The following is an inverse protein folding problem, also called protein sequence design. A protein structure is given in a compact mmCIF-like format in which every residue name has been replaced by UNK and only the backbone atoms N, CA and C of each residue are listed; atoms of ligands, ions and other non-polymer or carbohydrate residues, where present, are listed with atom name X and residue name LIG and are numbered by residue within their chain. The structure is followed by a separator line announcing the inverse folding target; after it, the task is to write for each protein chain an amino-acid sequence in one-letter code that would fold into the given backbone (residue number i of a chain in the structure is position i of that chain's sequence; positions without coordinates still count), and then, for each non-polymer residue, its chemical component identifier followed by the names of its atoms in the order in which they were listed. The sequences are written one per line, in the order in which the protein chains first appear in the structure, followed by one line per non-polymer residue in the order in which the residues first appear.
data_IF_373158110572
#
_entry.id   IF_373158110572
#
_cell.length_a   1.000
_cell.length_b   1.000
_cell.length_c   1.000
_cell.angle_alpha   90.00
_cell.angle_beta   90.00
_cell.angle_gamma   90.00
#
_symmetry.space_group_name_H-M   'P 1'
#
loop_
_entity.id
_entity.type
_entity.pdbx_description
1 polymer ?
#
# COMPACT_ATOMS: atom_id res chain seq x y z
N UNK A 1 38.67 -13.55 25.92
CA UNK A 1 37.51 -12.44 26.13
C UNK A 1 37.21 -12.15 26.87
N UNK A 2 37.07 -11.12 27.63
CA UNK A 2 36.75 -10.60 29.08
C UNK A 2 34.92 -10.10 28.97
N UNK A 3 35.15 -10.35 30.82
CA UNK A 3 33.37 -9.95 30.66
C UNK A 3 32.62 -8.95 30.31
N UNK A 4 33.75 -7.70 30.36
CA UNK A 4 32.96 -6.37 29.77
C UNK A 4 32.73 -6.60 28.21
N UNK A 5 33.98 -7.38 27.12
CA UNK A 5 33.62 -7.58 25.87
C UNK A 5 32.49 -8.53 25.99
N UNK A 6 32.23 -9.13 26.38
CA UNK A 6 31.23 -10.00 26.60
C UNK A 6 29.50 -9.76 26.42
N UNK A 7 29.83 -8.52 27.68
CA UNK A 7 28.82 -7.64 27.86
C UNK A 7 28.19 -6.91 26.07
N UNK A 8 29.33 -6.31 26.04
CA UNK A 8 29.32 -5.75 24.56
C UNK A 8 28.71 -6.12 23.44
N UNK A 9 28.94 -7.15 23.33
CA UNK A 9 28.67 -7.98 22.12
C UNK A 9 27.62 -7.97 22.25
N UNK A 10 27.22 -8.70 23.72
CA UNK A 10 25.58 -8.95 23.68
C UNK A 10 24.49 -7.62 23.88
N UNK A 11 25.30 -6.72 24.71
CA UNK A 11 24.39 -5.64 24.48
C UNK A 11 23.86 -5.16 22.95
N UNK A 12 24.82 -5.05 21.80
CA UNK A 12 24.82 -4.96 20.35
C UNK A 12 24.25 -5.96 19.66
N UNK A 13 24.65 -7.12 19.87
CA UNK A 13 22.82 -8.37 19.42
C UNK A 13 22.15 -8.18 19.51
N UNK A 14 21.46 -7.61 21.21
CA UNK A 14 20.34 -7.05 21.58
C UNK A 14 19.53 -5.74 20.63
N UNK A 15 20.64 -4.84 20.17
CA UNK A 15 20.09 -3.06 19.74
C UNK A 15 20.27 -3.59 18.11
N UNK A 16 20.78 -4.68 17.53
CA UNK A 16 20.94 -5.30 15.75
C UNK A 16 19.56 -5.66 15.64
N UNK A 17 19.06 -6.38 16.95
CA UNK A 17 17.11 -7.15 17.07
C UNK A 17 15.68 -5.92 16.87
N UNK A 18 16.16 -5.05 17.34
CA UNK A 18 15.79 -3.70 17.86
C UNK A 18 15.63 -3.00 16.41
N UNK A 19 16.60 -3.14 15.29
CA UNK A 19 16.84 -2.65 14.50
C UNK A 19 16.78 -3.75 13.22
N UNK A 20 15.02 -3.03 12.35
CA UNK A 20 14.86 -4.05 11.42
C UNK A 20 15.60 -4.03 9.76
N UNK A 21 15.89 -4.89 9.66
CA UNK A 21 16.84 -4.90 7.94
C UNK A 21 15.78 -4.63 7.07
N UNK A 22 16.17 -4.61 5.94
CA UNK A 22 15.40 -3.95 4.46
C UNK A 22 14.50 -5.14 4.40
N UNK A 23 14.29 -6.53 4.91
CA UNK A 23 13.36 -7.77 4.28
C UNK A 23 12.29 -7.32 5.36
N UNK A 24 12.84 -7.33 6.84
CA UNK A 24 11.98 -7.07 8.28
C UNK A 24 10.87 -5.71 7.81
N UNK A 25 12.08 -4.35 7.04
CA UNK A 25 10.87 -2.83 6.82
C UNK A 25 10.36 -3.55 6.07
N UNK A 26 10.27 -4.16 4.55
CA UNK A 26 9.69 -4.57 3.72
C UNK A 26 8.09 -4.85 4.25
N UNK A 27 8.49 -6.26 5.05
CA UNK A 27 6.89 -7.19 5.69
C UNK A 27 6.20 -6.20 6.24
N UNK A 28 6.78 -5.27 7.06
CA UNK A 28 6.02 -4.29 8.07
C UNK A 28 5.36 -3.41 7.08
N UNK A 29 6.14 -2.25 6.48
CA UNK A 29 5.83 -1.51 5.62
C UNK A 29 4.24 -2.37 4.89
N UNK A 30 4.54 -3.41 4.36
CA UNK A 30 3.54 -4.29 3.52
C UNK A 30 2.29 -4.53 4.49
N UNK A 31 2.09 -4.76 6.13
CA UNK A 31 0.88 -4.91 6.51
C UNK A 31 0.15 -3.48 6.54
N UNK A 32 1.14 -2.30 6.27
CA UNK A 32 0.14 -0.91 6.37
C UNK A 32 -0.05 -0.67 4.90
N UNK A 33 0.66 -0.92 3.80
CA UNK A 33 -0.24 -0.91 2.53
C UNK A 33 -1.14 -1.79 2.67
N UNK A 34 -1.20 -3.08 2.92
CA UNK A 34 -2.63 -4.33 2.59
C UNK A 34 -3.90 -3.57 3.65
N UNK A 35 -3.73 -2.66 4.51
CA UNK A 35 -4.84 -2.03 5.59
C UNK A 35 -4.95 -0.64 4.44
N UNK A 36 -4.35 0.31 3.93
CA UNK A 36 -4.24 1.19 3.09
C UNK A 36 -5.58 0.70 2.09
N UNK A 37 -4.60 -0.31 1.25
CA UNK A 37 -5.45 -0.79 0.40
C UNK A 37 -6.84 -1.20 0.25
N UNK A 38 -7.34 -1.79 1.61
CA UNK A 38 -8.12 -2.23 2.27
C UNK A 38 -9.05 -1.04 2.27
N UNK A 39 -8.89 0.07 2.71
CA UNK A 39 -9.37 1.40 2.89
C UNK A 39 -9.70 1.86 1.54
N UNK A 40 -9.08 1.80 1.15
CA UNK A 40 -9.06 2.45 -0.27
C UNK A 40 -10.18 2.15 -0.96
N UNK A 41 -9.67 0.36 -1.24
CA UNK A 41 -11.09 -0.63 -1.77
C UNK A 41 -12.53 0.12 -1.87
N UNK A 42 -12.51 0.05 -0.19
CA UNK A 42 -13.90 0.36 0.52
C UNK A 42 -14.52 1.78 -0.27
N UNK A 43 -13.72 3.25 0.44
CA UNK A 43 -14.15 4.28 -0.29
C UNK A 43 -14.14 4.40 -1.68
N UNK A 44 -13.10 3.68 -2.65
CA UNK A 44 -13.50 3.62 -4.58
C UNK A 44 -15.22 2.95 -4.11
N UNK A 45 -15.63 1.95 -3.48
CA UNK A 45 -16.65 1.38 -3.75
C UNK A 45 -17.68 2.49 -3.29
N UNK A 46 -17.42 3.04 -2.48
CA UNK A 46 -18.48 3.93 -1.63
C UNK A 46 -18.34 5.40 -2.91
N UNK A 47 -17.55 6.01 -3.13
CA UNK A 47 -17.83 7.13 -3.90
C UNK A 47 -17.57 6.82 -5.66
N UNK A 48 -17.54 5.49 -5.65
CA UNK A 48 -16.89 5.82 -7.32
C UNK A 48 -17.48 4.46 -8.33
N UNK A 49 -18.67 3.45 -7.28
CA UNK A 49 -19.10 2.30 -7.89
C UNK A 49 -20.67 2.92 -8.42
N UNK A 50 -20.28 2.35 -9.78
CA UNK A 50 -21.93 1.89 -9.88
C UNK A 50 -22.27 0.69 -10.27
N UNK A 51 -22.92 0.00 -10.00
CA UNK A 51 -23.38 -1.23 -10.31
C UNK A 51 -24.83 -1.05 -11.19
N UNK A 52 -24.99 0.11 -12.01
CA UNK A 52 -26.12 0.38 -12.83
C UNK A 52 -25.59 1.04 -14.21
N UNK A 53 -24.76 1.52 -13.63
CA UNK A 53 -23.92 2.05 -15.33
C UNK A 53 -22.98 0.49 -16.29
N UNK A 54 -23.16 0.64 -17.54
CA UNK A 54 -22.62 0.23 -18.39
C UNK A 54 -21.22 -0.17 -18.01
N UNK A 55 -20.59 -1.05 -17.43
CA UNK A 55 -19.05 -1.80 -16.86
C UNK A 55 -18.74 -2.32 -18.49
N UNK A 56 -17.91 -1.62 -19.26
CA UNK A 56 -17.17 -2.65 -20.02
C UNK A 56 -16.44 -3.96 -19.53
N UNK A 57 -17.02 -5.18 -19.35
CA UNK A 57 -16.52 -6.30 -19.31
C UNK A 57 -15.06 -6.50 -20.25
N UNK A 58 -15.00 -6.23 -21.62
CA UNK A 58 -14.27 -6.64 -22.32
C UNK A 58 -13.60 -5.34 -23.29
N UNK A 59 -12.59 -5.26 -23.34
CA UNK A 59 -11.82 -4.35 -24.22
C UNK A 59 -11.03 -4.70 -24.58
N UNK A 60 -10.55 -4.68 -26.43
CA UNK A 60 -9.80 -4.87 -27.06
C UNK A 60 -9.36 -6.93 -27.07
N UNK A 61 -10.53 -7.22 -26.61
CA UNK A 61 -10.29 -8.96 -25.98
C UNK A 61 -9.56 -9.30 -24.65
N UNK A 62 -9.76 -7.91 -23.93
CA UNK A 62 -8.96 -8.61 -22.42
C UNK A 62 -10.00 -8.15 -21.48
N UNK A 63 -10.42 -8.65 -20.46
CA UNK A 63 -11.06 -8.76 -19.16
C UNK A 63 -10.76 -7.06 -18.58
N UNK A 64 -12.00 -6.54 -18.18
CA UNK A 64 -11.84 -5.27 -17.38
C UNK A 64 -12.28 -5.57 -16.32
N UNK A 65 -11.72 -4.91 -15.11
CA UNK A 65 -11.55 -5.35 -13.86
C UNK A 65 -12.26 -3.75 -12.99
N UNK A 66 -12.99 -3.72 -12.17
CA UNK A 66 -13.82 -2.33 -12.06
C UNK A 66 -12.87 -1.63 -11.10
N UNK A 67 -12.53 0.14 -11.13
CA UNK A 67 -11.65 0.66 -10.88
C UNK A 67 -11.22 0.37 -9.22
N UNK A 68 -12.82 0.06 -8.14
CA UNK A 68 -12.14 -0.65 -6.78
C UNK A 68 -11.33 -1.77 -6.88
N UNK A 69 -11.66 -2.89 -7.74
CA UNK A 69 -10.95 -4.17 -7.66
C UNK A 69 -9.23 -3.79 -8.16
N UNK A 70 -9.60 -2.86 -9.17
CA UNK A 70 -7.64 -2.58 -9.74
C UNK A 70 -6.66 -2.00 -8.21
N UNK A 71 -7.14 -1.94 -7.19
CA UNK A 71 -6.11 -1.22 -6.27
C UNK A 71 -5.53 -2.13 -5.68
N UNK A 72 -3.97 -2.51 -5.59
CA UNK A 72 -2.93 -3.96 -5.30
C UNK A 72 -1.97 -2.98 -4.44
N UNK A 73 -1.59 -3.70 -3.34
CA UNK A 73 0.14 -2.90 -2.65
C UNK A 73 0.93 -4.27 -2.81
N UNK A 74 2.14 -3.46 -2.78
CA UNK A 74 3.68 -4.35 -3.44
C UNK A 74 4.35 -4.26 -2.42
N UNK A 75 5.42 -5.28 -2.38
CA UNK A 75 6.58 -4.75 -0.82
C UNK A 75 7.63 -4.58 -1.56
N UNK A 76 7.88 -3.73 -2.70
CA UNK A 76 9.09 -3.34 -3.60
C UNK A 76 8.78 -1.88 -3.81
N UNK A 77 9.69 -1.06 -3.79
CA UNK A 77 9.87 0.25 -4.72
C UNK A 77 9.24 0.49 -6.06
N UNK A 78 8.92 2.09 -6.50
CA UNK A 78 8.37 2.17 -7.72
C UNK A 78 9.20 1.61 -8.76
N UNK A 79 10.58 1.36 -8.38
CA UNK A 79 11.39 0.47 -9.74
C UNK A 79 11.49 -1.07 -9.63
N UNK A 80 10.56 -1.73 -8.49
CA UNK A 80 10.87 -2.84 -8.13
C UNK A 80 11.75 -3.48 -7.69
N UNK A 81 12.07 -2.45 -6.64
CA UNK A 81 13.40 -3.32 -5.81
C UNK A 81 13.25 -3.38 -4.27
N UNK A 82 13.64 -4.13 -3.60
CA UNK A 82 13.44 -4.24 -2.11
C UNK A 82 14.26 -3.12 -1.59
N UNK A 83 13.56 -2.41 -1.10
CA UNK A 83 14.04 -0.73 -0.22
C UNK A 83 13.54 -0.58 0.89
N UNK A 84 12.74 -1.81 1.55
CA UNK A 84 12.23 -1.15 3.36
C UNK A 84 10.65 -1.18 2.44
N UNK A 85 10.60 -0.50 1.61
CA UNK A 85 9.10 0.36 1.22
C UNK A 85 7.87 -0.42 0.60
N UNK A 86 6.87 -0.22 0.99
CA UNK A 86 5.59 -0.93 -0.04
C UNK A 86 4.61 0.37 -0.64
N UNK A 87 4.12 -0.11 -1.46
CA UNK A 87 3.84 0.42 -2.49
C UNK A 87 1.73 0.27 -2.36
N UNK A 88 1.12 0.90 -2.69
CA UNK A 88 -0.28 0.84 -2.89
C UNK A 88 -0.57 2.02 -4.21
N UNK A 89 -1.33 1.33 -5.12
CA UNK A 89 -1.93 2.16 -6.23
C UNK A 89 -2.73 1.40 -7.32
N UNK A 90 -3.40 1.79 -8.10
CA UNK A 90 -4.28 1.24 -9.25
C UNK A 90 -3.49 0.74 -9.86
N UNK A 91 -3.87 -0.37 -10.76
CA UNK A 91 -3.41 -0.95 -12.04
C UNK A 91 -3.19 -0.42 -13.45
N UNK A 92 -2.60 -0.98 -14.00
CA UNK A 92 -2.42 -0.40 -15.11
C UNK A 92 -3.24 -1.55 -16.23
N UNK A 93 -2.90 -1.19 -17.68
CA UNK A 93 -3.56 -2.29 -18.52
C UNK A 93 -3.30 -3.62 -18.50
N UNK A 94 -2.16 -3.98 -18.33
CA UNK A 94 -1.45 -5.25 -17.82
C UNK A 94 -2.49 -6.46 -17.71
N UNK A 95 -2.36 -5.63 -15.60
CA UNK A 95 -2.97 -6.10 -14.81
C UNK A 95 -4.51 -6.30 -14.58
N UNK A 96 -5.20 -4.86 -15.31
CA UNK A 96 -6.91 -4.55 -14.59
C UNK A 96 -7.28 -4.21 -16.61
N UNK A 97 -6.87 -4.67 -17.56
CA UNK A 97 -7.44 -3.98 -18.57
C UNK A 97 -8.02 -3.26 -19.30
N UNK A 98 -7.61 -2.10 -18.22
CA UNK A 98 -7.50 -0.68 -18.72
C UNK A 98 -6.55 0.34 -17.41
N UNK A 99 -6.06 1.19 -18.39
CA UNK A 99 -5.01 2.23 -17.20
C UNK A 99 -6.45 2.84 -16.46
N UNK A 100 -6.56 2.20 -15.06
CA UNK A 100 -7.27 2.38 -13.80
C UNK A 100 -6.39 3.56 -13.05
N UNK A 101 -5.06 2.94 -12.96
CA UNK A 101 -4.01 4.35 -12.49
C UNK A 101 -4.58 6.19 -13.27
N UNK A 102 -4.80 5.57 -14.09
CA UNK A 102 -5.09 7.20 -14.97
C UNK A 102 -6.17 7.22 -14.84
N UNK A 103 -7.20 6.97 -15.03
CA UNK A 103 -8.95 6.67 -14.46
C UNK A 103 -8.75 7.31 -12.92
N UNK A 104 -8.28 6.60 -12.32
CA UNK A 104 -8.27 7.21 -10.79
C UNK A 104 -7.45 8.55 -10.90
N UNK A 105 -6.56 9.21 -11.42
CA UNK A 105 -5.69 10.15 -11.34
C UNK A 105 -6.91 11.23 -12.07
N UNK A 106 -7.63 11.00 -12.67
CA UNK A 106 -8.54 12.07 -13.27
C UNK A 106 -9.67 12.51 -12.26
N UNK A 107 -10.40 11.38 -11.82
CA UNK A 107 -11.18 11.20 -10.87
C UNK A 107 -10.56 12.22 -9.26
N UNK A 108 -9.40 11.94 -8.73
CA UNK A 108 -8.98 12.43 -7.89
C UNK A 108 -8.10 14.02 -7.90
N UNK A 109 -7.19 13.89 -8.69
CA UNK A 109 -7.19 15.49 -9.37
C UNK A 109 -7.88 16.70 -10.12
N UNK A 110 -8.83 16.10 -10.79
CA UNK A 110 -9.66 16.53 -11.29
C UNK A 110 -9.21 16.66 -13.38
N UNK A 111 -9.92 17.22 -14.05
CA UNK A 111 -9.68 17.65 -15.22
C UNK A 111 -10.26 19.01 -16.00
N UNK A 112 -10.28 19.29 -16.75
CA UNK A 112 -10.83 20.62 -17.40
C UNK A 112 -12.17 20.91 -17.21
N UNK A 113 -13.00 19.54 -16.92
CA UNK A 113 -13.83 19.11 -17.36
C UNK A 113 -14.88 18.99 -15.63
N UNK A 114 -14.03 18.53 -14.73
CA UNK A 114 -13.94 17.77 -13.70
C UNK A 114 -13.24 17.97 -12.44
N UNK A 115 -14.32 18.71 -11.18
CA UNK A 115 -13.63 19.03 -10.28
C UNK A 115 -12.90 17.74 -9.74
N UNK A 116 -11.80 17.62 -9.04
CA UNK A 116 -11.44 16.47 -8.70
C UNK A 116 -11.49 16.53 -7.00
N UNK A 117 -12.00 15.13 -6.58
CA UNK A 117 -12.64 15.01 -5.11
C UNK A 117 -11.24 14.66 -4.04
N UNK A 118 -10.72 14.52 -4.86
CA UNK A 118 -9.10 13.82 -3.63
C UNK A 118 -9.20 12.89 -2.95
N UNK A 119 -9.98 11.99 -3.39
CA UNK A 119 -10.39 11.01 -2.48
C UNK A 119 -8.99 10.21 -2.11
N UNK A 120 -8.29 9.88 -2.41
CA UNK A 120 -7.04 8.80 -2.89
C UNK A 120 -6.20 9.85 -1.33
N UNK A 121 -6.27 10.79 -1.12
CA UNK A 121 -5.55 11.68 -0.13
C UNK A 121 -6.28 11.65 1.31
N UNK A 122 -7.76 11.61 1.03
CA UNK A 122 -8.20 12.07 2.08
C UNK A 122 -8.62 10.37 2.93
N UNK A 123 -8.83 8.98 2.02
CA UNK A 123 -8.47 8.14 2.54
C UNK A 123 -7.07 7.63 3.00
N UNK A 124 -6.00 7.98 2.75
CA UNK A 124 -4.61 8.10 3.34
C UNK A 124 -4.77 9.13 4.57
N UNK A 125 -4.81 10.14 4.60
CA UNK A 125 -5.40 10.80 5.81
C UNK A 125 -6.27 10.58 6.56
N UNK A 126 -7.16 9.58 6.61
CA UNK A 126 -8.40 9.68 7.20
C UNK A 126 -7.65 8.08 8.01
N UNK A 127 -7.21 7.17 7.42
CA UNK A 127 -6.72 6.31 7.97
C UNK A 127 -5.05 6.20 8.06
N UNK A 128 -4.58 7.34 8.46
CA UNK A 128 -3.11 7.30 9.09
C UNK A 128 -2.48 6.24 10.03
N UNK A 129 -3.08 6.67 10.87
CA UNK A 129 -3.55 6.42 12.60
C UNK A 129 -3.25 4.59 12.42
N UNK A 130 -4.77 3.92 11.59
CA UNK A 130 -4.87 2.86 11.70
C UNK A 130 -3.57 1.50 10.75
N UNK A 131 -2.75 2.43 9.38
CA UNK A 131 -1.97 2.22 8.59
C UNK A 131 -0.64 2.24 9.75
N UNK A 132 0.04 3.24 10.36
CA UNK A 132 0.85 2.89 11.21
C UNK A 132 0.67 2.12 12.40
N UNK A 133 -1.10 1.83 13.31
CA UNK A 133 -0.95 1.04 13.88
C UNK A 133 -0.75 -0.42 13.72
N UNK A 134 -0.78 -0.68 11.84
CA UNK A 134 -0.48 -2.10 11.88
C UNK A 134 1.00 -2.09 11.53
N UNK A 135 1.53 -0.96 10.95
CA UNK A 135 3.08 -1.49 11.11
C UNK A 135 4.19 -1.80 12.51
N UNK A 136 3.00 -0.68 13.49
CA UNK A 136 3.80 -0.89 14.99
C UNK A 136 3.59 -2.57 15.72
N UNK A 137 2.24 -2.58 15.43
CA UNK A 137 2.09 -4.30 15.58
C UNK A 137 2.82 -5.43 15.49
N UNK A 138 2.99 -5.11 13.48
CA UNK A 138 4.45 -6.26 13.24
C UNK A 138 5.76 -5.71 13.37
N UNK A 139 6.04 -4.83 13.89
CA UNK A 139 7.54 -4.51 14.36
C UNK A 139 7.58 -5.47 15.96
N UNK A 140 6.33 -4.80 16.94
CA UNK A 140 6.20 -5.53 17.88
C UNK A 140 6.27 -7.18 17.95
N UNK A 141 5.60 -7.43 16.94
CA UNK A 141 6.05 -9.22 16.69
C UNK A 141 6.94 -9.62 17.02
N UNK A 142 7.82 -9.27 15.68
CA UNK A 142 9.11 -9.51 15.00
C UNK A 142 10.39 -9.40 16.01
N UNK A 143 10.49 -8.57 17.24
CA UNK A 143 10.94 -7.93 18.07
C UNK A 143 10.93 -8.61 19.33
N UNK A 144 9.33 -9.58 19.43
CA UNK A 144 9.32 -9.86 20.37
C UNK A 144 8.85 -9.50 21.83
N UNK A 145 8.98 -7.95 21.79
CA UNK A 145 8.47 -7.19 22.95
C UNK A 145 6.92 -6.91 23.60
#
# INVERSE_FOLDING_TARGET
MDDFDKQVMDFLHQVKKLVPDKDAQRKMTKEGADVLRDRLQQETRRKHYDEKHYILKKYRGRNIKHLADSIASDDKNINGEIDGSSLVGFQGVKESGVNHARIARFINDGTKKMRGDHFVEHTREDNAKEVFSAIAEKYRKDVEL
#
